data_IF_935276735294
#
_entry.id   IF_935276735294
#
_cell.length_a   1.000
_cell.length_b   1.000
_cell.length_c   1.000
_cell.angle_alpha   90.00
_cell.angle_beta   90.00
_cell.angle_gamma   90.00
#
_symmetry.space_group_name_H-M   'P 1'
#
loop_
_entity.id
_entity.type
_entity.pdbx_description
1 polymer ?
#
# COMPACT_ATOMS: atom_id res chain seq x y z
N UNK A 1 1.63 -23.60 -8.31
CA UNK A 1 2.69 -22.97 -8.69
C UNK A 1 1.87 -21.23 -9.24
N UNK A 2 2.54 -20.66 -8.52
CA UNK A 2 2.69 -19.35 -8.45
C UNK A 2 2.72 -18.83 -10.61
N UNK A 3 1.28 -17.73 -10.98
CA UNK A 3 1.40 -17.58 -12.22
C UNK A 3 2.82 -17.05 -13.33
N UNK A 4 3.48 -16.60 -12.35
CA UNK A 4 4.41 -16.06 -12.70
C UNK A 4 5.73 -16.56 -12.42
N UNK A 5 5.81 -18.00 -12.01
CA UNK A 5 6.28 -18.85 -11.67
C UNK A 5 7.65 -18.73 -10.54
N UNK A 6 7.47 -17.35 -10.20
CA UNK A 6 8.52 -16.90 -8.65
C UNK A 6 8.24 -17.50 -7.57
N UNK A 7 7.16 -18.55 -7.40
CA UNK A 7 7.16 -19.60 -5.96
C UNK A 7 6.18 -20.63 -6.62
N UNK A 8 6.52 -21.30 -5.47
CA UNK A 8 6.16 -22.89 -5.90
C UNK A 8 4.18 -23.19 -5.49
N UNK A 9 3.92 -21.96 -4.44
CA UNK A 9 2.92 -21.65 -3.96
C UNK A 9 2.30 -20.51 -4.80
N UNK A 10 0.89 -20.26 -4.70
CA UNK A 10 -0.07 -19.23 -5.86
C UNK A 10 -0.46 -18.31 -4.02
N UNK A 11 0.16 -18.68 -2.81
CA UNK A 11 -0.68 -17.96 -1.89
C UNK A 11 0.21 -16.13 -1.38
N UNK A 12 -0.10 -15.73 -0.63
CA UNK A 12 -0.16 -14.45 -0.34
C UNK A 12 1.56 -14.76 0.73
N UNK A 13 2.41 -14.11 0.09
CA UNK A 13 3.94 -14.38 0.81
C UNK A 13 4.12 -13.53 2.12
N UNK A 14 3.09 -12.45 2.18
CA UNK A 14 3.04 -12.00 3.91
C UNK A 14 1.87 -13.09 4.70
N UNK A 15 0.89 -13.12 4.32
CA UNK A 15 -0.15 -13.51 5.48
C UNK A 15 -0.40 -15.38 5.22
N UNK A 16 0.44 -15.90 4.22
CA UNK A 16 0.19 -17.13 4.22
C UNK A 16 -1.36 -17.61 4.05
N UNK A 17 -2.22 -16.93 3.87
CA UNK A 17 -4.14 -17.20 4.27
C UNK A 17 -4.15 -17.53 2.85
N UNK A 18 -4.50 -16.32 2.07
CA UNK A 18 -4.95 -16.04 0.98
C UNK A 18 -4.60 -16.39 -0.42
N UNK A 19 -4.78 -16.27 -1.57
CA UNK A 19 -4.37 -16.08 -3.11
C UNK A 19 -3.48 -14.90 -2.80
N UNK A 20 -2.14 -15.01 -4.00
CA UNK A 20 -1.35 -13.99 -3.33
C UNK A 20 -1.44 -13.25 -5.26
N UNK A 21 -2.97 -12.39 -4.84
CA UNK A 21 -3.06 -11.52 -6.20
C UNK A 21 -2.19 -10.44 -5.64
N UNK A 22 -2.13 -9.31 -6.90
CA UNK A 22 -1.31 -8.30 -6.26
C UNK A 22 -2.46 -7.56 -5.86
N UNK A 23 -3.37 -7.37 -5.59
CA UNK A 23 -4.83 -6.60 -4.71
C UNK A 23 -4.33 -7.05 -3.38
N UNK A 24 -4.68 -8.55 -3.21
CA UNK A 24 -4.12 -8.61 -1.96
C UNK A 24 -3.14 -8.51 -1.30
N UNK A 25 -1.82 -8.51 -2.45
CA UNK A 25 -1.03 -8.36 -1.36
C UNK A 25 -0.17 -6.81 -1.11
N UNK A 26 -1.17 -5.88 -2.03
CA UNK A 26 -0.42 -4.56 -1.82
C UNK A 26 -1.96 -3.97 -0.73
N UNK A 27 -2.97 -4.45 -0.61
CA UNK A 27 -4.14 -3.81 0.02
C UNK A 27 -4.79 -4.69 0.86
N UNK A 28 -5.55 -5.82 0.53
CA UNK A 28 -6.55 -6.47 1.54
C UNK A 28 -5.65 -7.46 2.38
N UNK A 29 -4.48 -8.01 2.24
CA UNK A 29 -3.76 -8.41 3.07
C UNK A 29 -3.92 -7.62 4.31
N UNK A 30 -4.27 -8.48 5.48
CA UNK A 30 -4.41 -8.02 7.06
C UNK A 30 -2.96 -7.52 7.63
N UNK A 31 -1.75 -7.72 6.90
CA UNK A 31 -0.46 -7.39 7.70
C UNK A 31 -0.49 -5.91 6.53
N UNK A 32 -0.80 -5.77 5.37
CA UNK A 32 -0.42 -4.72 4.50
C UNK A 32 -1.88 -3.51 4.89
N UNK A 33 -3.09 -4.28 5.30
CA UNK A 33 -4.22 -3.13 5.62
C UNK A 33 -4.02 -2.34 6.58
N UNK A 34 -3.27 -3.08 7.90
CA UNK A 34 -2.81 -2.30 9.23
C UNK A 34 -2.05 -1.20 8.55
N UNK A 35 -0.91 -1.46 8.33
CA UNK A 35 -0.15 -0.91 7.90
C UNK A 35 -0.42 0.65 6.59
N UNK A 36 -1.55 0.58 5.76
CA UNK A 36 -1.86 1.59 4.92
C UNK A 36 -2.78 2.56 6.42
N UNK A 37 -3.55 1.70 7.50
CA UNK A 37 -4.16 2.44 8.32
C UNK A 37 -3.44 3.39 9.07
N UNK A 38 -1.84 3.10 9.27
CA UNK A 38 -1.00 4.08 10.16
C UNK A 38 -0.79 5.19 9.32
N UNK A 39 -0.02 4.64 7.70
CA UNK A 39 -0.08 5.83 6.76
C UNK A 39 -1.37 6.72 6.62
N UNK A 40 -2.46 6.42 6.30
CA UNK A 40 -3.56 7.22 6.31
C UNK A 40 -3.95 8.30 7.63
N UNK A 41 -3.61 7.87 8.79
CA UNK A 41 -3.45 8.29 9.77
C UNK A 41 -2.51 9.45 9.86
N UNK A 42 -1.50 9.57 9.85
CA UNK A 42 -0.39 9.90 9.41
C UNK A 42 -0.20 11.15 8.79
N UNK A 43 -0.92 10.94 7.48
CA UNK A 43 -1.34 11.70 6.12
C UNK A 43 -2.43 12.44 7.03
N UNK A 44 -3.61 11.75 7.34
CA UNK A 44 -4.77 12.84 8.09
C UNK A 44 -3.81 13.67 8.76
N UNK A 45 -3.21 13.46 10.12
CA UNK A 45 -2.59 14.31 11.11
C UNK A 45 -1.72 15.65 10.36
N UNK A 46 -1.13 15.34 9.49
CA UNK A 46 -0.11 16.05 8.97
C UNK A 46 -0.70 17.09 8.03
N UNK A 47 -1.51 16.84 6.83
CA UNK A 47 -2.21 17.83 6.19
C UNK A 47 -3.75 17.88 6.96
N UNK A 48 -4.09 17.68 8.06
CA UNK A 48 -5.83 18.23 8.20
C UNK A 48 -6.69 17.68 7.57
N UNK A 49 -6.61 16.13 7.01
CA UNK A 49 -7.96 15.56 6.32
C UNK A 49 -8.11 14.53 6.97
N UNK A 50 -9.43 14.19 6.27
CA UNK A 50 -10.59 13.06 6.76
C UNK A 50 -10.40 11.90 5.66
N UNK A 51 -9.08 11.62 5.21
CA UNK A 51 -8.75 10.70 4.13
C UNK A 51 -9.20 8.93 5.02
N UNK A 52 -10.39 8.08 4.29
CA UNK A 52 -10.22 6.78 4.63
C UNK A 52 -9.29 6.18 3.96
N UNK A 53 -9.00 4.80 4.12
CA UNK A 53 -7.94 3.82 3.49
C UNK A 53 -8.96 3.54 1.93
N UNK A 54 -8.04 3.54 0.51
CA UNK A 54 -8.24 3.37 -0.21
C UNK A 54 -7.56 2.48 -0.85
N UNK A 55 -7.51 1.99 -2.24
CA UNK A 55 -6.44 1.63 -3.05
C UNK A 55 -6.33 2.38 -3.50
N UNK A 56 -7.20 3.26 -4.30
CA UNK A 56 -5.98 4.27 -4.92
C UNK A 56 -5.17 5.44 -4.48
N UNK A 57 -5.25 5.18 -2.88
CA UNK A 57 -4.89 6.41 -2.34
C UNK A 57 -3.35 5.60 -1.93
N UNK A 58 -3.87 4.20 -1.17
CA UNK A 58 -2.83 3.34 -1.03
C UNK A 58 -1.48 2.83 -2.03
N UNK A 59 -2.43 2.38 -3.23
CA UNK A 59 -1.43 1.48 -4.40
C UNK A 59 -0.79 2.44 -5.32
N UNK A 60 -2.15 3.78 -5.59
CA UNK A 60 -1.40 4.38 -6.36
C UNK A 60 -0.95 6.02 -6.12
N UNK A 61 -1.09 6.23 -5.10
CA UNK A 61 -0.92 7.52 -4.01
C UNK A 61 -1.82 8.79 -4.68
N UNK A 62 -3.09 8.46 -5.13
CA UNK A 62 -3.87 9.16 -5.92
C UNK A 62 -4.90 9.87 -4.91
N UNK A 63 -4.35 11.37 -4.25
CA UNK A 63 -5.30 12.08 -3.42
C UNK A 63 -6.56 12.30 -4.11
N UNK A 64 -7.71 13.40 -3.20
CA UNK A 64 -8.33 13.57 -3.81
C UNK A 64 -8.19 14.89 -4.31
N UNK A 65 -9.02 15.76 -4.97
CA UNK A 65 -9.20 17.25 -6.14
C UNK A 65 -8.31 17.84 -4.89
N UNK A 66 -9.33 17.87 -3.65
CA UNK A 66 -9.56 19.02 -2.56
C UNK A 66 -8.33 19.42 -1.81
N UNK A 67 -6.90 18.22 -1.94
CA UNK A 67 -5.95 17.85 -1.60
C UNK A 67 -5.17 19.42 -2.68
N UNK A 68 -3.93 19.94 -1.71
CA UNK A 68 -3.30 20.73 -2.34
C UNK A 68 -2.47 20.01 -3.19
N UNK A 69 -1.77 20.55 -4.38
CA UNK A 69 -0.94 20.32 -5.08
C UNK A 69 0.54 19.85 -4.46
N UNK A 70 1.22 20.64 -3.40
CA UNK A 70 2.04 20.50 -2.54
C UNK A 70 2.30 19.80 -1.71
N UNK A 71 1.16 19.06 -1.30
CA UNK A 71 0.40 17.93 -0.20
C UNK A 71 0.95 16.81 -1.16
N UNK A 72 0.14 16.99 -2.50
CA UNK A 72 0.22 16.01 -3.34
C UNK A 72 1.42 15.02 -3.18
N UNK A 73 2.38 16.11 -3.62
CA UNK A 73 3.88 15.77 -3.75
C UNK A 73 4.35 15.00 -2.85
N UNK A 74 4.47 15.60 -1.72
CA UNK A 74 4.92 14.78 -0.77
C UNK A 74 4.17 13.61 -0.24
N UNK A 75 2.56 13.25 -0.29
CA UNK A 75 2.43 12.08 0.25
C UNK A 75 2.76 11.08 -0.79
N UNK A 76 2.43 11.51 -2.23
CA UNK A 76 3.01 10.81 -3.52
C UNK A 76 4.64 9.86 -3.07
N UNK A 77 5.68 11.43 -2.76
CA UNK A 77 6.80 10.79 -2.66
C UNK A 77 7.05 9.76 -1.46
N UNK A 78 6.05 9.94 -0.30
CA UNK A 78 5.87 8.46 0.84
C UNK A 78 5.65 7.49 0.84
N UNK A 79 3.86 7.59 -0.20
CA UNK A 79 3.79 6.15 -0.41
C UNK A 79 4.59 5.44 -1.47
N UNK A 80 5.57 6.23 -2.70
CA UNK A 80 6.27 5.36 -3.66
C UNK A 80 7.47 5.25 -2.70
N UNK A 81 8.13 5.65 -1.78
CA UNK A 81 9.09 4.87 -1.17
C UNK A 81 8.73 3.75 -0.27
N UNK A 82 7.21 3.97 0.45
CA UNK A 82 6.80 3.18 1.26
C UNK A 82 6.81 1.41 0.16
N UNK A 83 6.00 2.08 -0.89
CA UNK A 83 6.40 0.17 -1.67
C UNK A 83 7.30 -0.17 -2.33
N UNK A 84 7.85 0.90 -2.57
CA UNK A 84 9.58 0.20 -2.95
C UNK A 84 10.29 -0.26 -1.56
N UNK A 85 10.27 -0.27 -0.03
CA UNK A 85 10.74 -0.27 1.23
C UNK A 85 10.06 -1.57 1.51
N UNK A 86 8.66 -2.16 0.98
CA UNK A 86 7.81 -2.91 1.09
C UNK A 86 8.45 -3.66 0.39
N UNK A 87 8.49 -3.67 -1.00
CA UNK A 87 8.88 -4.74 -2.14
C UNK A 87 10.28 -5.06 -1.84
N UNK A 88 11.03 -4.06 -1.73
CA UNK A 88 12.70 -4.17 -0.88
C UNK A 88 12.87 -5.43 -0.13
N UNK A 89 12.09 -5.33 0.81
CA UNK A 89 12.02 -6.26 1.86
C UNK A 89 11.12 -7.66 1.68
N UNK A 90 10.71 -7.62 0.58
CA UNK A 90 9.74 -8.81 0.03
C UNK A 90 11.10 -9.81 -0.47
N UNK A 91 12.51 -9.26 -0.78
CA UNK A 91 13.22 -10.20 -1.82
C UNK A 91 14.62 -10.75 -0.65
N UNK A 92 14.11 -10.54 0.36
CA UNK A 92 15.00 -11.41 1.36
C UNK A 92 14.53 -12.55 2.50
#
# INVERSE_FOLDING_TARGET
MSRLGLRNDDTCWRCNKGRGTLFHMLYECEMVHNFWLEIITCINNILETDLSVNPAICILGMLPLEVNLSSKVYCHGLILRVDLTVLQLSVH
#
